data_IF_350970952602
#
_entry.id   IF_350970952602
#
_cell.length_a   1.000
_cell.length_b   1.000
_cell.length_c   1.000
_cell.angle_alpha   90.00
_cell.angle_beta   90.00
_cell.angle_gamma   90.00
#
_symmetry.space_group_name_H-M   'P 1'
#
loop_
_entity.id
_entity.type
_entity.pdbx_description
1 polymer ?
#
# COMPACT_ATOMS: atom_id res chain seq x y z
N UNK A 1 31.83 -34.90 13.13
CA UNK A 1 30.65 -35.37 11.92
C UNK A 1 30.82 -33.66 11.17
N UNK A 2 31.07 -33.94 10.23
CA UNK A 2 30.86 -32.75 9.40
C UNK A 2 29.89 -32.74 8.47
N UNK A 3 28.79 -31.23 8.89
CA UNK A 3 27.70 -31.02 8.18
C UNK A 3 27.74 -29.54 7.39
N UNK A 4 28.21 -30.52 6.16
CA UNK A 4 28.35 -29.52 4.73
C UNK A 4 27.27 -28.78 4.53
N UNK A 5 27.92 -27.24 4.36
CA UNK A 5 27.04 -26.18 3.63
C UNK A 5 26.08 -26.90 2.21
N UNK A 6 24.69 -26.03 2.16
CA UNK A 6 24.54 -25.55 0.57
C UNK A 6 24.13 -24.00 0.77
N UNK A 7 25.52 -23.40 0.76
CA UNK A 7 24.82 -21.77 0.22
C UNK A 7 24.54 -22.39 -1.48
N UNK A 8 23.34 -21.54 -2.31
CA UNK A 8 23.54 -21.55 -3.28
C UNK A 8 24.02 -20.77 -3.79
N UNK A 9 25.15 -20.90 -4.38
CA UNK A 9 26.18 -20.07 -5.55
C UNK A 9 25.32 -19.92 -6.60
N UNK A 10 24.65 -18.20 -6.25
CA UNK A 10 23.77 -17.51 -7.46
C UNK A 10 24.76 -17.24 -8.49
N UNK A 11 24.17 -17.61 -9.87
CA UNK A 11 24.51 -17.24 -11.03
C UNK A 11 25.16 -16.36 -11.37
N UNK A 12 24.24 -14.81 -11.21
CA UNK A 12 25.07 -14.01 -11.58
C UNK A 12 23.55 -12.84 -10.90
N UNK A 13 24.54 -11.92 -10.34
CA UNK A 13 24.34 -10.56 -9.17
C UNK A 13 22.65 -11.32 -8.06
N UNK A 14 23.19 -12.58 -7.87
CA UNK A 14 22.39 -13.07 -6.59
C UNK A 14 21.50 -13.88 -7.34
N UNK A 15 20.89 -13.85 -8.64
CA UNK A 15 19.57 -14.60 -8.95
C UNK A 15 20.74 -16.12 -9.26
N UNK A 16 19.43 -17.54 -9.18
CA UNK A 16 19.60 -18.23 -9.31
C UNK A 16 19.03 -18.79 -11.26
N UNK A 17 19.47 -20.06 -10.72
CA UNK A 17 18.78 -20.51 -12.80
C UNK A 17 17.41 -19.95 -12.76
N UNK A 18 16.51 -20.89 -12.25
CA UNK A 18 15.44 -21.12 -11.83
C UNK A 18 14.51 -19.88 -12.06
N UNK A 19 14.80 -18.44 -11.29
CA UNK A 19 14.69 -17.47 -10.96
C UNK A 19 14.85 -16.43 -12.73
N UNK A 20 16.17 -17.19 -13.03
CA UNK A 20 16.13 -16.39 -14.49
C UNK A 20 15.35 -16.93 -15.65
N UNK A 21 14.77 -18.06 -15.63
CA UNK A 21 13.71 -18.54 -16.08
C UNK A 21 12.43 -18.31 -15.66
N UNK A 22 12.29 -17.85 -14.63
CA UNK A 22 11.01 -17.05 -14.03
C UNK A 22 10.89 -15.63 -15.15
N UNK A 23 12.12 -15.01 -14.52
CA UNK A 23 12.40 -13.37 -15.12
C UNK A 23 11.84 -13.19 -16.66
N UNK A 24 12.84 -14.32 -17.51
CA UNK A 24 12.31 -14.54 -18.79
C UNK A 24 11.04 -14.82 -19.36
N UNK A 25 10.06 -15.76 -18.69
CA UNK A 25 8.84 -15.81 -19.26
C UNK A 25 8.27 -14.52 -18.56
N UNK A 26 7.76 -14.29 -17.38
CA UNK A 26 7.40 -13.08 -17.39
C UNK A 26 7.75 -12.04 -18.44
N UNK A 27 8.66 -11.85 -18.94
CA UNK A 27 9.20 -10.51 -19.79
C UNK A 27 8.34 -11.13 -21.09
N UNK A 28 8.63 -12.34 -21.72
CA UNK A 28 7.68 -12.88 -22.58
C UNK A 28 6.36 -12.69 -22.48
N UNK A 29 5.51 -12.76 -21.79
CA UNK A 29 4.10 -12.72 -21.13
C UNK A 29 4.04 -10.96 -20.87
N UNK A 30 5.04 -9.99 -21.35
CA UNK A 30 4.49 -8.58 -21.25
C UNK A 30 4.55 -7.51 -19.89
N UNK A 31 5.16 -8.63 -19.20
CA UNK A 31 4.72 -7.91 -17.53
C UNK A 31 6.36 -6.49 -17.29
N UNK A 32 5.36 -5.59 -17.00
CA UNK A 32 5.92 -4.64 -16.75
C UNK A 32 7.42 -4.88 -15.45
N UNK A 33 8.47 -4.30 -16.13
CA UNK A 33 9.93 -4.39 -15.39
C UNK A 33 9.92 -4.69 -14.36
N UNK A 34 9.41 -3.08 -13.40
CA UNK A 34 9.40 -3.18 -12.10
C UNK A 34 8.41 -3.98 -11.68
N UNK A 35 7.33 -4.74 -11.54
CA UNK A 35 6.24 -5.65 -11.30
C UNK A 35 6.92 -6.99 -11.49
N UNK A 36 7.93 -7.28 -12.57
CA UNK A 36 8.62 -8.69 -12.31
C UNK A 36 9.72 -8.19 -11.07
N UNK A 37 10.33 -7.54 -10.94
CA UNK A 37 11.40 -6.87 -9.61
C UNK A 37 10.76 -7.18 -8.77
N UNK A 38 9.91 -6.42 -7.89
CA UNK A 38 9.11 -6.96 -7.11
C UNK A 38 8.84 -8.50 -6.22
N UNK A 39 9.07 -9.08 -7.27
CA UNK A 39 9.00 -10.48 -6.77
C UNK A 39 10.28 -11.35 -6.03
N UNK A 40 11.63 -10.40 -6.77
CA UNK A 40 13.18 -10.86 -6.64
C UNK A 40 13.74 -9.99 -5.99
N UNK A 41 13.55 -8.83 -5.55
CA UNK A 41 14.21 -7.78 -4.71
C UNK A 41 13.98 -8.89 -3.34
N UNK A 42 14.80 -8.98 -2.54
CA UNK A 42 15.10 -9.88 -0.98
C UNK A 42 15.84 -9.00 0.20
N UNK A 43 16.01 -8.46 1.20
CA UNK A 43 16.37 -8.41 2.50
C UNK A 43 17.81 -9.02 2.38
N UNK A 44 18.46 -8.10 2.37
CA UNK A 44 20.20 -8.28 2.45
C UNK A 44 20.89 -8.88 0.78
N UNK A 45 19.67 -8.83 -0.41
CA UNK A 45 19.95 -9.05 -1.63
C UNK A 45 19.74 -7.93 -2.78
N UNK A 46 20.55 -7.96 -3.16
CA UNK A 46 20.28 -6.07 -3.93
C UNK A 46 20.90 -7.08 -5.47
N UNK A 47 19.54 -7.23 -6.14
CA UNK A 47 19.19 -7.34 -7.52
C UNK A 47 19.56 -6.15 -8.67
N UNK A 48 20.07 -6.22 -9.34
CA UNK A 48 19.94 -4.85 -10.45
C UNK A 48 19.21 -4.53 -10.97
N UNK A 49 18.45 -3.53 -11.35
CA UNK A 49 17.77 -2.83 -11.96
C UNK A 49 17.49 -3.80 -13.25
N UNK A 50 18.61 -3.24 -13.75
CA UNK A 50 18.29 -3.52 -15.33
C UNK A 50 18.93 -5.26 -15.24
N UNK A 51 18.36 -6.05 -14.72
CA UNK A 51 18.40 -7.29 -14.52
C UNK A 51 17.48 -8.32 -15.01
N UNK A 52 15.81 -7.70 -15.19
CA UNK A 52 14.79 -8.38 -16.24
C UNK A 52 15.43 -8.45 -17.47
N UNK A 53 16.11 -6.92 -18.38
CA UNK A 53 16.25 -6.67 -19.72
C UNK A 53 17.49 -7.49 -19.89
N UNK A 54 18.75 -7.59 -19.30
CA UNK A 54 20.02 -8.27 -19.74
C UNK A 54 19.55 -9.69 -19.57
N UNK A 55 18.88 -10.22 -18.89
CA UNK A 55 18.89 -11.78 -18.56
C UNK A 55 18.56 -12.74 -19.79
N UNK A 56 17.98 -12.32 -20.63
CA UNK A 56 17.42 -12.57 -21.77
C UNK A 56 18.36 -12.87 -23.06
N UNK A 57 19.67 -12.32 -23.17
CA UNK A 57 20.83 -11.71 -23.82
C UNK A 57 21.57 -12.72 -23.03
N UNK A 58 21.58 -12.54 -21.62
CA UNK A 58 22.64 -12.92 -21.57
C UNK A 58 22.82 -14.76 -21.02
N UNK A 59 21.93 -15.45 -20.86
CA UNK A 59 21.58 -16.46 -20.51
C UNK A 59 20.89 -17.39 -21.57
N UNK A 60 21.19 -16.84 -23.09
CA UNK A 60 20.51 -17.87 -24.12
C UNK A 60 19.80 -19.54 -23.84
N UNK A 61 20.76 -19.79 -23.19
CA UNK A 61 20.60 -21.34 -22.96
C UNK A 61 19.73 -21.93 -21.80
N UNK A 62 19.09 -20.82 -20.51
CA UNK A 62 18.49 -20.95 -20.20
C UNK A 62 16.64 -20.98 -20.88
N UNK A 63 16.31 -22.12 -20.99
CA UNK A 63 14.66 -21.91 -21.10
C UNK A 63 13.97 -21.49 -20.57
N UNK A 64 13.12 -20.56 -20.75
CA UNK A 64 11.42 -19.60 -20.02
C UNK A 64 11.07 -20.80 -19.40
N UNK A 65 10.87 -20.68 -18.38
CA UNK A 65 9.85 -21.22 -17.36
C UNK A 65 8.77 -21.46 -17.92
N UNK A 66 7.71 -22.48 -17.62
CA UNK A 66 6.10 -22.59 -17.94
C UNK A 66 5.19 -21.70 -17.44
N UNK A 67 4.48 -20.67 -17.70
CA UNK A 67 2.94 -19.92 -17.36
C UNK A 67 2.50 -20.83 -16.11
N UNK A 68 2.51 -21.72 -16.28
CA UNK A 68 1.89 -22.48 -14.79
C UNK A 68 3.00 -22.53 -13.64
N UNK A 69 4.47 -22.41 -13.82
CA UNK A 69 5.41 -22.13 -12.89
C UNK A 69 5.69 -20.50 -12.48
N UNK A 70 5.40 -19.43 -14.04
CA UNK A 70 4.96 -18.35 -13.53
C UNK A 70 3.74 -18.12 -12.12
N UNK A 71 2.78 -18.78 -12.25
CA UNK A 71 1.75 -18.83 -11.75
C UNK A 71 1.82 -18.93 -10.38
N UNK A 72 2.12 -20.10 -10.12
CA UNK A 72 2.92 -20.92 -8.62
C UNK A 72 3.73 -20.08 -8.34
N UNK A 73 4.88 -19.62 -8.48
CA UNK A 73 5.93 -18.54 -8.17
C UNK A 73 5.35 -17.54 -7.37
N UNK A 74 4.82 -16.42 -8.14
CA UNK A 74 3.57 -15.43 -7.91
C UNK A 74 2.72 -15.40 -7.27
N UNK A 75 2.66 -16.51 -7.21
CA UNK A 75 1.62 -16.85 -5.57
C UNK A 75 1.91 -17.50 -4.52
N UNK A 76 2.93 -18.49 -4.61
CA UNK A 76 3.64 -18.56 -3.58
C UNK A 76 4.45 -17.03 -2.99
N UNK A 77 5.17 -16.43 -4.42
CA UNK A 77 5.41 -15.26 -3.56
C UNK A 77 4.66 -14.48 -2.79
N UNK A 78 2.95 -14.16 -3.12
CA UNK A 78 2.32 -13.50 -2.57
C UNK A 78 1.43 -14.22 -1.23
N UNK A 79 1.94 -15.63 -1.04
CA UNK A 79 1.53 -16.17 0.39
C UNK A 79 2.44 -16.14 1.21
N UNK A 80 4.05 -16.24 0.90
CA UNK A 80 5.19 -16.19 1.71
C UNK A 80 5.03 -14.48 2.02
N UNK A 81 4.73 -13.66 1.26
CA UNK A 81 4.45 -11.99 1.35
C UNK A 81 3.31 -12.25 2.90
N UNK A 82 2.32 -12.77 2.10
CA UNK A 82 1.34 -12.79 3.42
C UNK A 82 1.68 -13.40 4.80
N UNK A 83 2.44 -14.51 5.22
CA UNK A 83 2.95 -15.57 6.16
C UNK A 83 3.75 -14.65 7.13
N UNK A 84 4.84 -13.91 5.84
CA UNK A 84 6.21 -13.15 6.77
C UNK A 84 5.56 -11.42 6.79
N UNK A 85 4.29 -10.87 6.07
CA UNK A 85 4.16 -10.25 6.46
C UNK A 85 3.35 -9.63 8.65
N UNK A 86 3.24 -10.66 8.85
CA UNK A 86 3.05 -10.27 10.71
C UNK A 86 4.52 -9.82 11.19
N UNK A 87 5.49 -10.10 10.53
CA UNK A 87 6.49 -9.62 11.24
C UNK A 87 7.48 -8.67 10.37
N UNK A 88 7.72 -8.86 9.09
CA UNK A 88 9.02 -7.86 8.67
C UNK A 88 8.24 -7.60 7.07
N UNK A 89 7.87 -6.77 6.12
CA UNK A 89 8.26 -5.90 5.09
C UNK A 89 7.08 -5.31 3.87
N UNK A 90 5.43 -5.38 4.13
CA UNK A 90 4.57 -4.21 3.45
C UNK A 90 5.06 -2.83 4.16
N UNK A 91 6.12 -2.11 3.46
CA UNK A 91 5.83 -0.70 4.05
C UNK A 91 5.21 0.12 2.83
N UNK A 92 3.85 -0.08 3.15
CA UNK A 92 2.90 1.19 1.78
C UNK A 92 3.58 2.50 1.77
N UNK A 93 4.57 3.03 2.54
CA UNK A 93 5.00 4.48 2.30
C UNK A 93 6.62 4.70 2.12
N UNK A 94 6.95 3.21 2.05
CA UNK A 94 8.41 3.33 1.69
C UNK A 94 8.34 3.72 -0.30
N UNK A 95 9.90 4.49 -0.42
CA UNK A 95 10.23 5.51 -1.33
C UNK A 95 10.38 4.54 -2.29
N UNK A 96 10.68 3.25 -2.80
CA UNK A 96 10.31 2.75 -3.90
C UNK A 96 8.97 2.28 -4.14
N UNK A 97 8.01 2.18 -3.04
CA UNK A 97 6.10 2.41 -2.74
C UNK A 97 5.71 3.53 -3.69
N UNK A 98 6.21 4.37 -3.04
CA UNK A 98 5.63 6.24 -3.46
C UNK A 98 6.07 6.49 -5.28
N UNK A 99 7.56 5.83 -5.44
CA UNK A 99 8.04 5.78 -6.37
C UNK A 99 7.45 4.91 -7.93
N UNK A 100 6.97 4.27 -7.44
CA UNK A 100 5.97 3.42 -7.90
C UNK A 100 5.14 4.04 -8.82
N UNK A 101 4.01 4.28 -7.00
CA UNK A 101 2.96 5.32 -7.46
C UNK A 101 3.49 6.79 -8.23
N UNK A 102 3.92 7.74 -7.99
CA UNK A 102 3.86 8.77 -8.47
C UNK A 102 4.82 8.47 -9.85
N UNK A 103 5.86 7.70 -10.37
CA UNK A 103 6.89 7.86 -11.21
C UNK A 103 6.20 7.14 -12.41
N UNK A 104 5.26 7.38 -12.55
CA UNK A 104 4.42 6.66 -14.01
C UNK A 104 4.37 7.64 -15.27
N UNK A 105 4.96 9.12 -15.28
CA UNK A 105 5.97 9.59 -16.31
C UNK A 105 6.77 9.59 -16.76
N UNK A 106 7.53 9.64 -17.92
CA UNK A 106 8.68 9.60 -18.51
C UNK A 106 9.47 10.97 -18.47
N UNK A 107 8.88 11.94 -18.00
CA UNK A 107 9.64 13.18 -17.19
C UNK A 107 9.67 13.62 -16.21
N UNK A 108 9.53 12.59 -14.91
CA UNK A 108 9.96 12.72 -13.63
C UNK A 108 9.31 13.93 -12.89
N UNK A 109 8.55 14.33 -13.39
CA UNK A 109 8.23 16.13 -12.79
C UNK A 109 6.75 16.39 -12.88
N UNK A 110 6.00 14.81 -13.28
CA UNK A 110 4.62 14.73 -12.59
C UNK A 110 3.98 13.46 -12.02
N UNK A 111 3.54 13.45 -11.30
CA UNK A 111 2.19 12.19 -10.67
C UNK A 111 1.23 12.25 -12.08
N UNK A 112 1.06 10.77 -12.42
CA UNK A 112 0.58 10.96 -13.76
C UNK A 112 -1.21 11.65 -13.39
N UNK A 113 -1.63 12.39 -14.60
CA UNK A 113 -3.17 13.13 -14.46
C UNK A 113 -4.05 11.94 -14.19
N UNK A 114 -4.90 11.88 -13.13
CA UNK A 114 -6.28 10.58 -13.00
C UNK A 114 -5.75 9.89 -11.56
N UNK A 115 -4.70 9.91 -11.14
CA UNK A 115 -4.22 9.42 -9.45
C UNK A 115 -5.21 9.95 -8.46
N UNK A 116 -5.59 10.68 -8.26
CA UNK A 116 -6.70 11.73 -7.52
C UNK A 116 -7.99 10.56 -8.02
N UNK A 117 -8.02 9.53 -7.29
CA UNK A 117 -9.21 8.33 -7.05
C UNK A 117 -9.51 7.97 -5.77
N UNK A 118 -10.49 7.16 -5.87
CA UNK A 118 -11.08 6.23 -4.84
C UNK A 118 -9.86 5.93 -4.15
N UNK A 119 -8.72 5.98 -4.31
CA UNK A 119 -7.78 5.12 -3.52
C UNK A 119 -6.17 6.19 -3.40
N UNK A 120 -6.35 7.42 -3.63
CA UNK A 120 -5.41 8.85 -3.15
C UNK A 120 -6.02 10.24 -3.67
N UNK A 121 -5.48 10.73 -2.88
CA UNK A 121 -5.41 12.14 -2.97
C UNK A 121 -4.38 12.92 -2.83
N UNK A 122 -4.36 14.21 -3.43
CA UNK A 122 -3.03 15.01 -3.51
C UNK A 122 -3.63 16.42 -2.61
N UNK A 123 -2.52 16.76 -2.17
CA UNK A 123 -2.32 18.13 -1.19
C UNK A 123 -1.45 18.74 -1.81
N UNK A 124 -1.32 20.34 -2.40
CA UNK A 124 -0.57 20.71 -2.51
C UNK A 124 0.73 21.29 -1.16
N UNK A 125 0.48 21.68 -0.38
CA UNK A 125 0.61 21.75 1.00
C UNK A 125 0.27 21.43 1.95
N UNK A 126 1.19 21.21 3.59
CA UNK A 126 0.79 20.61 4.60
C UNK A 126 -0.64 21.95 5.12
N UNK A 127 -1.35 21.20 5.41
CA UNK A 127 -2.40 22.13 5.87
C UNK A 127 -2.04 22.67 7.68
N UNK A 128 -1.72 24.19 7.74
CA UNK A 128 -1.46 24.76 9.04
C UNK A 128 -2.59 25.01 10.09
N UNK A 129 -3.97 25.15 9.53
CA UNK A 129 -5.02 25.46 9.89
C UNK A 129 -5.67 23.96 10.59
N UNK A 130 -6.52 24.34 11.97
CA UNK A 130 -7.47 23.32 12.30
C UNK A 130 -8.24 22.40 10.91
N UNK A 131 -8.58 23.79 10.70
CA UNK A 131 -9.76 23.31 9.44
C UNK A 131 -9.42 22.16 8.03
N UNK A 132 -8.00 22.51 8.08
CA UNK A 132 -7.50 21.98 7.03
C UNK A 132 -7.21 20.44 7.62
N UNK A 133 -5.92 20.47 9.16
CA UNK A 133 -6.36 18.87 9.55
C UNK A 133 -7.35 18.13 9.84
N UNK A 134 -8.59 18.54 10.20
CA UNK A 134 -9.83 17.86 10.04
C UNK A 134 -10.51 17.44 9.00
N UNK A 135 -9.62 18.39 7.49
CA UNK A 135 -10.29 17.96 6.23
C UNK A 135 -9.69 16.48 6.04
N UNK A 136 -8.00 16.20 6.04
CA UNK A 136 -7.23 15.54 6.31
C UNK A 136 -7.76 14.19 7.37
N UNK A 137 -8.12 14.10 8.12
CA UNK A 137 -8.83 13.29 9.17
C UNK A 137 -10.09 12.64 8.47
N UNK A 138 -10.75 13.54 8.12
CA UNK A 138 -12.05 13.27 6.95
C UNK A 138 -11.43 12.03 6.26
N UNK A 139 -10.70 13.20 5.45
CA UNK A 139 -10.45 12.08 4.33
C UNK A 139 -9.55 10.17 4.80
N UNK A 140 -9.13 10.57 5.79
CA UNK A 140 -8.26 9.35 6.50
C UNK A 140 -9.43 7.93 6.72
N UNK A 141 -10.35 9.09 7.26
CA UNK A 141 -11.61 8.29 8.26
C UNK A 141 -12.35 7.29 6.88
N UNK A 142 -12.43 8.28 5.48
CA UNK A 142 -13.17 8.22 4.40
C UNK A 142 -12.07 6.92 3.76
N UNK A 143 -11.00 7.10 3.67
CA UNK A 143 -10.36 5.47 3.13
C UNK A 143 -9.95 4.23 3.80
N UNK A 144 -10.01 4.56 5.27
CA UNK A 144 -10.26 3.29 6.38
C UNK A 144 -11.40 2.51 5.79
N UNK A 145 -12.46 3.74 5.62
CA UNK A 145 -14.25 2.82 5.43
C UNK A 145 -14.05 2.09 4.01
N UNK A 146 -13.36 2.87 3.31
CA UNK A 146 -12.78 1.84 1.92
C UNK A 146 -11.96 0.89 2.02
N UNK A 147 -11.39 0.45 0.68
CA UNK A 147 -10.37 -0.46 0.68
C UNK A 147 -9.21 0.60 1.22
N UNK A 148 -8.77 1.02 1.92
CA UNK A 148 -7.59 2.26 2.15
C UNK A 148 -7.04 2.96 1.18
N UNK A 149 -6.05 4.02 1.30
CA UNK A 149 -5.55 4.75 0.40
C UNK A 149 -4.50 5.45 0.68
N UNK A 150 -3.73 6.76 -0.05
CA UNK A 150 -2.69 7.96 -0.13
C UNK A 150 -3.33 8.90 0.01
N UNK A 151 -2.83 9.53 0.83
CA UNK A 151 -2.57 11.02 0.91
C UNK A 151 -1.26 11.51 0.43
N UNK A 152 -0.92 12.18 -0.32
CA UNK A 152 0.38 12.74 -0.70
C UNK A 152 0.41 14.32 -0.40
N UNK A 153 1.39 14.87 -0.43
CA UNK A 153 1.60 16.42 0.13
C UNK A 153 2.89 17.08 -0.82
N UNK A 154 2.32 18.25 -1.28
CA UNK A 154 3.71 18.70 -2.15
C UNK A 154 3.66 18.14 -4.03
N UNK A 155 2.23 18.17 -3.89
CA UNK A 155 1.46 17.65 -5.57
C UNK A 155 0.33 18.68 -5.86
N UNK A 156 0.08 19.28 -6.77
CA UNK A 156 -0.34 20.02 -6.98
C UNK A 156 -1.40 19.18 -8.03
N UNK A 157 -3.00 19.25 -7.94
CA UNK A 157 -4.49 18.37 -8.71
C UNK A 157 -3.76 18.12 -9.34
N UNK A 158 -3.43 18.68 -10.47
CA UNK A 158 -3.03 18.00 -11.72
C UNK A 158 -2.17 17.35 -12.34
N UNK A 159 -1.49 17.04 -10.77
CA UNK A 159 -0.52 16.01 -10.57
C UNK A 159 1.29 16.33 -10.60
N UNK A 160 1.06 18.13 -10.57
CA UNK A 160 2.36 18.70 -10.74
C UNK A 160 2.99 18.61 -9.43
N UNK A 161 4.83 18.32 -9.65
CA UNK A 161 5.78 17.43 -8.54
C UNK A 161 6.25 18.83 -7.84
N UNK A 162 5.40 19.67 -6.66
CA UNK A 162 6.00 20.74 -6.20
C UNK A 162 7.23 20.76 -4.97
N UNK A 163 7.06 19.59 -4.21
CA UNK A 163 8.05 19.56 -2.53
C UNK A 163 6.58 20.09 -2.05
N UNK A 164 7.08 19.24 -0.83
CA UNK A 164 6.88 20.67 0.44
C UNK A 164 7.92 21.32 0.53
N UNK A 165 7.30 22.31 1.22
CA UNK A 165 8.33 23.53 1.76
C UNK A 165 9.22 23.18 2.89
N UNK A 166 10.58 23.61 3.24
CA UNK A 166 11.45 23.31 4.03
C UNK A 166 11.28 23.67 5.20
N UNK A 167 10.47 24.42 5.45
CA UNK A 167 10.12 25.49 6.56
C UNK A 167 9.05 24.89 7.21
N UNK A 168 8.41 23.74 6.62
CA UNK A 168 6.90 23.36 7.20
C UNK A 168 7.87 21.82 8.05
N UNK A 169 7.23 22.51 9.37
CA UNK A 169 8.03 20.75 10.62
C UNK A 169 7.06 20.14 10.36
N UNK A 170 7.22 18.97 9.67
CA UNK A 170 6.98 17.76 9.40
C UNK A 170 6.26 17.64 10.78
N UNK A 171 7.37 16.59 11.07
CA UNK A 171 7.12 15.93 12.77
C UNK A 171 5.47 16.90 13.22
N UNK A 172 5.64 17.89 13.50
CA UNK A 172 4.08 18.68 14.65
C UNK A 172 3.23 18.04 13.57
N UNK A 173 2.79 17.76 12.47
CA UNK A 173 1.54 17.90 11.39
C UNK A 173 1.50 16.17 11.72
N UNK A 174 1.84 15.47 12.14
CA UNK A 174 1.85 14.37 12.11
C UNK A 174 1.42 14.02 13.20
N UNK A 175 2.09 14.57 14.30
CA UNK A 175 1.36 14.62 15.40
C UNK A 175 -0.01 15.19 15.75
N UNK A 176 -0.21 16.29 15.25
CA UNK A 176 -1.46 17.08 15.48
C UNK A 176 -2.64 16.19 14.45
N UNK A 177 -1.93 15.49 12.88
CA UNK A 177 -3.31 14.76 12.34
C UNK A 177 -3.44 13.28 13.58
N UNK A 178 -2.32 12.37 14.18
CA UNK A 178 -2.88 11.76 15.22
C UNK A 178 -3.32 11.91 16.30
N UNK A 179 -3.39 13.03 16.76
CA UNK A 179 -3.98 13.15 17.59
C UNK A 179 -6.08 13.97 17.43
N UNK A 180 -5.97 14.08 16.42
CA UNK A 180 -7.44 14.45 15.39
C UNK A 180 -8.05 13.25 15.39
N UNK A 181 -6.99 12.29 14.71
CA UNK A 181 -7.59 11.07 14.46
C UNK A 181 -8.21 10.17 15.31
N UNK A 182 -7.27 9.96 16.49
CA UNK A 182 -7.79 9.51 17.79
C UNK A 182 -8.83 9.88 18.20
N UNK A 183 -8.67 11.24 18.46
CA UNK A 183 -9.96 11.74 19.43
C UNK A 183 -11.34 12.14 18.88
N UNK A 184 -11.28 11.79 17.60
CA UNK A 184 -12.55 11.81 16.97
C UNK A 184 -12.84 11.03 16.17
N UNK A 185 -12.20 9.83 15.78
CA UNK A 185 -13.19 8.41 15.18
C UNK A 185 -12.86 6.95 15.51
N UNK A 186 -13.88 6.42 15.72
CA UNK A 186 -13.84 5.32 16.38
C UNK A 186 -14.54 4.54 15.44
N UNK A 187 -13.91 2.70 14.99
CA UNK A 187 -12.78 2.32 15.83
C UNK A 187 -11.81 2.77 15.55
N UNK A 188 -10.36 2.85 15.84
CA UNK A 188 -9.31 2.87 15.54
C UNK A 188 -8.81 2.48 14.36
N UNK A 189 -8.16 2.88 13.63
CA UNK A 189 -7.66 2.39 11.98
C UNK A 189 -6.38 2.65 12.00
N UNK A 190 -5.36 1.84 11.51
CA UNK A 190 -3.96 1.93 11.10
C UNK A 190 -3.75 3.07 10.10
N UNK A 191 -2.59 3.66 10.06
CA UNK A 191 -1.68 4.49 8.88
C UNK A 191 -0.58 4.64 9.52
N UNK A 192 0.20 4.44 8.00
CA UNK A 192 1.48 4.69 7.82
C UNK A 192 2.19 6.28 7.40
N UNK A 193 2.87 6.66 7.20
CA UNK A 193 3.46 7.48 7.09
C UNK A 193 5.27 7.64 7.04
N UNK A 194 5.39 8.72 5.97
CA UNK A 194 7.01 9.01 5.70
C UNK A 194 7.16 10.37 4.72
N UNK A 195 8.19 10.62 5.02
CA UNK A 195 8.71 11.57 3.90
C UNK A 195 9.94 11.18 2.59
N UNK A 196 9.51 11.43 1.32
CA UNK A 196 10.08 10.26 0.42
C UNK A 196 10.57 11.35 -0.48
N UNK A 197 11.82 11.04 -0.98
CA UNK A 197 12.27 12.66 -2.06
C UNK A 197 12.01 11.74 -3.93
N UNK A 198 11.70 12.80 -4.12
CA UNK A 198 11.01 12.35 -5.49
C UNK A 198 11.81 13.23 -6.66
N UNK A 199 12.37 13.14 -7.70
CA UNK A 199 13.11 14.01 -8.54
C UNK A 199 13.60 15.19 -7.72
N UNK A 200 14.51 15.15 -6.80
CA UNK A 200 14.67 16.42 -5.88
C UNK A 200 14.29 17.15 -5.21
N UNK A 201 13.03 16.65 -4.94
CA UNK A 201 11.61 17.55 -4.02
C UNK A 201 11.17 16.38 -3.07
N UNK A 202 11.27 17.23 -1.74
CA UNK A 202 10.64 16.07 -0.83
C UNK A 202 8.71 15.85 -0.59
N UNK A 203 8.34 14.52 -0.26
CA UNK A 203 6.90 14.59 -0.52
C UNK A 203 6.56 13.96 0.74
N UNK A 204 5.72 14.62 1.64
CA UNK A 204 5.32 13.67 2.68
C UNK A 204 4.09 12.99 2.06
N UNK A 205 3.82 11.59 2.75
CA UNK A 205 2.94 10.79 2.78
C UNK A 205 2.37 10.20 3.44
N UNK A 206 1.18 9.94 3.93
CA UNK A 206 0.00 9.10 4.25
C UNK A 206 -0.47 7.88 3.69
N UNK A 207 -0.45 6.64 4.49
CA UNK A 207 -1.32 5.53 3.77
C UNK A 207 -1.66 4.95 4.71
N UNK A 208 -3.42 4.75 4.69
CA UNK A 208 -4.68 4.70 5.38
C UNK A 208 -5.30 3.03 4.58
N UNK A 209 -4.55 2.46 5.84
CA UNK A 209 -5.21 0.89 5.79
C UNK A 209 -6.78 0.92 5.56
N UNK A 210 -7.27 0.12 4.62
CA UNK A 210 -8.76 -0.60 5.07
C UNK A 210 -9.16 -1.24 6.04
N UNK A 211 -10.00 -0.70 7.29
CA UNK A 211 -10.21 -0.82 8.48
C UNK A 211 -11.10 -2.47 8.49
N UNK A 212 -10.46 -3.30 9.07
CA UNK A 212 -10.69 -4.39 8.98
C UNK A 212 -12.21 -4.21 10.20
N UNK A 213 -12.84 -3.72 10.72
CA UNK A 213 -13.41 -3.19 11.99
C UNK A 213 -14.95 -1.42 11.65
N UNK A 214 -15.04 -2.39 9.90
CA UNK A 214 -16.22 -0.92 9.53
C UNK A 214 -17.19 -1.20 10.33
N UNK A 215 -18.07 0.07 10.20
CA UNK A 215 -17.69 1.11 9.55
C UNK A 215 -17.49 2.15 10.66
N UNK A 216 -15.84 2.90 10.16
CA UNK A 216 -15.16 4.25 11.39
C UNK A 216 -16.29 4.79 11.34
N UNK A 217 -16.67 6.00 12.39
CA UNK A 217 -17.21 7.28 12.44
C UNK A 217 -16.90 7.82 13.38
N UNK A 218 -17.54 9.17 13.07
CA UNK A 218 -16.43 10.17 13.75
C UNK A 218 -17.01 10.13 15.33
N UNK A 219 -16.26 10.21 16.54
CA UNK A 219 -17.02 10.07 17.85
C UNK A 219 -17.30 11.74 18.69
N UNK A 220 -17.12 12.76 18.02
CA UNK A 220 -17.47 14.04 18.49
C UNK A 220 -17.18 15.21 17.27
N UNK A 221 -17.61 16.04 17.78
CA UNK A 221 -17.65 17.59 16.54
C UNK A 221 -16.60 18.20 16.58
N UNK A 222 -15.70 17.99 15.68
CA UNK A 222 -14.37 18.67 15.17
C UNK A 222 -14.12 19.75 14.01
N UNK A 223 -14.43 20.88 14.17
CA UNK A 223 -14.36 21.84 13.15
C UNK A 223 -15.95 21.90 12.55
N UNK A 224 -16.05 22.59 11.10
CA UNK A 224 -17.23 22.28 10.90
C UNK A 224 -17.29 21.11 10.00
N UNK A 225 -16.28 20.84 9.68
CA UNK A 225 -15.54 19.52 8.00
C UNK A 225 -16.00 17.81 9.00
N UNK A 226 -15.81 17.94 10.81
CA UNK A 226 -16.02 16.48 11.30
C UNK A 226 -16.84 16.86 12.20
N UNK A 227 -18.41 15.92 12.20
CA UNK A 227 -19.18 15.84 12.70
C UNK A 227 -19.64 14.48 13.83
N UNK A 228 -20.44 15.08 14.93
CA UNK A 228 -20.60 13.50 15.63
C UNK A 228 -21.21 12.62 15.07
N UNK A 229 -21.03 11.32 15.04
CA UNK A 229 -22.02 10.28 14.40
C UNK A 229 -22.07 10.26 12.71
N UNK A 230 -21.02 10.99 12.31
CA UNK A 230 -20.77 10.87 11.09
C UNK A 230 -20.00 9.89 10.37
N UNK A 231 -20.15 8.64 9.73
CA UNK A 231 -19.59 7.88 9.29
C UNK A 231 -19.44 8.08 7.34
N UNK A 232 -17.93 8.68 7.08
CA UNK A 232 -17.43 9.56 6.16
C UNK A 232 -16.54 8.01 5.16
N UNK A 233 -16.99 8.77 3.65
CA UNK A 233 -16.34 7.52 2.35
C UNK A 233 -16.25 8.13 1.31
N UNK A 234 -15.28 7.44 0.57
CA UNK A 234 -14.62 8.13 -0.70
C UNK A 234 -15.67 7.60 -1.09
N UNK A 235 -16.04 8.87 -2.54
CA UNK A 235 -16.81 8.86 -3.65
C UNK A 235 -15.48 9.20 -4.71
N UNK A 236 -15.04 8.93 -5.33
CA UNK A 236 -14.04 9.22 -6.87
C UNK A 236 -13.10 10.06 -5.97
N UNK A 237 -13.40 11.56 -6.12
CA UNK A 237 -12.39 12.47 -5.10
C UNK A 237 -12.63 13.07 -3.99
N UNK A 238 -14.24 13.11 -3.38
CA UNK A 238 -14.72 13.82 -2.66
C UNK A 238 -14.79 12.46 -1.35
N UNK A 239 -14.16 13.13 -0.16
CA UNK A 239 -14.75 12.67 1.14
C UNK A 239 -16.28 13.06 2.03
N UNK A 240 -17.11 12.27 1.23
CA UNK A 240 -18.91 12.73 1.90
C UNK A 240 -18.82 11.97 3.20
N UNK A 241 -20.43 12.42 3.41
CA UNK A 241 -20.96 11.16 4.30
C UNK A 241 -21.56 10.34 3.47
N UNK A 242 -21.13 8.85 4.55
CA UNK A 242 -21.86 7.57 3.56
C UNK A 242 -22.83 7.39 3.09
N UNK A 243 -23.02 6.81 1.95
CA UNK A 243 -24.61 6.55 1.36
C UNK A 243 -25.43 5.43 2.00
N UNK A 244 -26.54 5.04 2.08
CA UNK A 244 -26.65 3.95 2.33
C UNK A 244 -26.89 2.86 1.89
N UNK A 245 -26.79 2.74 0.81
CA UNK A 245 -26.38 1.11 -0.04
C UNK A 245 -25.22 0.61 0.50
N UNK A 246 -23.97 1.80 0.39
CA UNK A 246 -22.58 1.38 0.90
C UNK A 246 -22.62 1.44 2.37
N UNK A 247 -23.42 1.68 2.83
CA UNK A 247 -23.67 1.29 4.71
C UNK A 247 -24.46 -0.05 4.81
N UNK A 248 -25.14 0.10 3.81
CA UNK A 248 -25.60 -1.47 3.65
C UNK A 248 -24.88 -2.72 3.34
N UNK A 249 -24.13 -2.89 2.83
CA UNK A 249 -23.08 -3.25 2.18
C UNK A 249 -21.56 -3.32 3.38
N UNK A 250 -21.36 -2.67 3.94
CA UNK A 250 -20.15 -2.68 4.90
C UNK A 250 -20.87 -3.12 6.24
N UNK A 251 -22.30 -3.38 6.60
CA UNK A 251 -22.85 -3.94 7.87
C UNK A 251 -23.21 -5.50 7.58
N UNK A 252 -23.73 -6.00 5.88
CA UNK A 252 -23.43 -6.97 5.61
C UNK A 252 -22.17 -7.69 5.45
N UNK A 253 -21.90 -7.58 4.85
CA UNK A 253 -20.16 -8.11 5.04
C UNK A 253 -19.94 -7.84 6.57
N UNK A 254 -19.67 -7.24 7.77
CA UNK A 254 -19.53 -7.19 8.70
C UNK A 254 -20.08 -8.46 9.46
N UNK A 255 -21.23 -8.68 9.29
CA UNK A 255 -22.37 -9.22 9.94
C UNK A 255 -22.11 -10.98 8.65
N UNK A 256 -21.60 -11.33 8.49
CA UNK A 256 -21.36 -12.21 7.09
C UNK A 256 -20.12 -12.78 8.53
N UNK A 257 -19.05 -12.01 7.90
CA UNK A 257 -17.49 -12.36 8.93
C UNK A 257 -17.79 -13.12 10.17
N UNK A 258 -18.84 -12.00 11.09
CA UNK A 258 -19.12 -12.80 12.80
C UNK A 258 -19.69 -14.24 12.56
N UNK A 259 -20.39 -14.14 11.45
CA UNK A 259 -21.51 -15.52 11.19
C UNK A 259 -20.34 -16.64 11.03
N UNK A 260 -19.53 -15.77 10.02
CA UNK A 260 -18.31 -17.15 9.51
C UNK A 260 -17.18 -17.48 10.69
N UNK A 261 -16.55 -16.64 11.18
CA UNK A 261 -16.18 -16.90 12.68
C UNK A 261 -16.66 -17.59 13.82
N UNK A 262 -18.05 -17.44 13.68
CA UNK A 262 -18.97 -18.09 15.01
C UNK A 262 -18.63 -19.65 14.44
N UNK A 263 -19.24 -20.19 13.07
CA UNK A 263 -19.11 -21.34 12.32
C UNK A 263 -18.22 -21.95 12.56
N UNK A 264 -16.60 -21.27 12.13
CA UNK A 264 -15.29 -21.70 12.37
C UNK A 264 -15.34 -22.39 14.13
N UNK A 265 -15.09 -21.34 14.68
CA UNK A 265 -14.63 -21.85 16.26
C UNK A 265 -15.67 -23.00 16.92
N UNK A 266 -17.04 -23.20 16.51
CA UNK A 266 -17.83 -24.08 16.74
C UNK A 266 -17.60 -25.42 16.07
N UNK A 267 -16.72 -25.80 14.93
CA UNK A 267 -16.23 -26.62 14.05
C UNK A 267 -15.00 -27.40 14.82
N UNK A 268 -14.57 -26.29 15.36
CA UNK A 268 -12.99 -26.70 15.96
C UNK A 268 -13.20 -27.30 17.37
N UNK A 269 -14.12 -26.91 18.34
CA UNK A 269 -14.44 -27.51 19.44
C UNK A 269 -15.13 -28.57 19.52
N UNK A 270 -15.81 -29.39 18.04
CA UNK A 270 -16.21 -30.97 17.82
C UNK A 270 -15.55 -31.51 17.48
N UNK A 271 -14.11 -31.02 16.67
CA UNK A 271 -13.25 -31.50 16.88
C UNK A 271 -11.74 -32.05 17.81
N UNK A 272 -12.22 -31.43 19.12
CA UNK A 272 -10.97 -31.39 20.05
C UNK A 272 -11.42 -32.19 21.07
N UNK A 273 -13.21 -32.45 20.71
CA UNK A 273 -14.11 -33.27 21.87
C UNK A 273 -14.33 -34.49 21.78
N UNK A 274 -13.82 -35.12 20.38
CA UNK A 274 -13.57 -36.52 19.80
C UNK A 274 -12.32 -37.11 19.73
#
# INVERSE_FOLDING_TARGET
MASMSQQTEGIWRSLDRTEVALIKRMKMNGLPRDFIMSFFVRPGRKISAAAPNEIIKKFPDISPASNEEVAQFIERRIRETSNSDRNHGFNPVSSLRVHEILDLTSDGQSALPGFESHFAEFKREIPAEKAGKAKIARSMASFANNNGGYLFFGICDDGHIIGIDDSQNVERFWNDISDVVTRNFSPFFPWERSVVEISGKMIAVIYVFASDAKPIYSSSNFTKHIEEGSIYFRYNRSSEKIKAGDLFNILQKRDQRVAASALAEGAAVTQTSA
#
